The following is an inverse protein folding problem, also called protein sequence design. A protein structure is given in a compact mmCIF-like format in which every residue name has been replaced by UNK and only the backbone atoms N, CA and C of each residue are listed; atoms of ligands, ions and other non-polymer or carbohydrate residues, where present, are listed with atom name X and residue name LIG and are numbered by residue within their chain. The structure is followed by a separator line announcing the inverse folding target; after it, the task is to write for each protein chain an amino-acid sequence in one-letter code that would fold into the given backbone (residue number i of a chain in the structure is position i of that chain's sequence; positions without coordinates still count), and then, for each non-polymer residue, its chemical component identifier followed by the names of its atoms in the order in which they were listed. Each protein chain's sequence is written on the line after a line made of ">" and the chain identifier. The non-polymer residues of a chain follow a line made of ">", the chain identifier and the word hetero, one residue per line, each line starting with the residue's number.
data_IF_181194003869
#
_entry.id   IF_181194003869
#
_cell.length_a   1.000
_cell.length_b   1.000
_cell.length_c   1.000
_cell.angle_alpha   90.00
_cell.angle_beta   90.00
_cell.angle_gamma   90.00
#
_symmetry.space_group_name_H-M   'P 1'
#
loop_
_entity.id
_entity.type
_entity.pdbx_description
1 polymer ?
#
# COMPACT_ATOMS: atom_id res chain seq x y z
N UNK A 1 -42.93 7.21 8.85
CA UNK A 1 -42.12 6.47 9.12
C UNK A 1 -41.59 6.17 10.76
N UNK A 2 -41.45 4.98 11.19
CA UNK A 2 -40.88 4.65 12.47
C UNK A 2 -39.06 4.39 12.58
N UNK A 3 -38.52 5.10 13.26
CA UNK A 3 -36.83 4.71 13.29
C UNK A 3 -36.48 2.91 12.82
N UNK A 4 -37.70 2.23 13.35
CA UNK A 4 -37.41 0.59 13.30
C UNK A 4 -37.24 0.42 12.18
N UNK A 5 -38.28 0.92 11.28
CA UNK A 5 -38.58 0.60 9.43
C UNK A 5 -37.07 1.01 8.93
N UNK A 6 -36.42 2.52 9.13
CA UNK A 6 -35.62 2.67 8.47
C UNK A 6 -34.06 1.58 8.87
N UNK A 7 -34.38 1.58 10.14
CA UNK A 7 -33.07 0.68 10.85
C UNK A 7 -33.36 -0.82 9.93
N UNK A 8 -34.68 -1.08 9.44
CA UNK A 8 -34.81 -2.51 8.96
C UNK A 8 -33.91 -2.43 7.37
N UNK A 9 -34.30 -1.64 6.89
CA UNK A 9 -34.15 -0.77 5.49
C UNK A 9 -32.16 -1.32 5.43
N UNK A 10 -32.01 0.04 6.13
CA UNK A 10 -30.75 -0.21 6.57
C UNK A 10 -29.72 -1.44 6.53
N UNK A 11 -30.27 -2.09 7.61
CA UNK A 11 -29.41 -3.26 7.81
C UNK A 11 -29.32 -4.49 6.65
N UNK A 12 -30.84 -4.46 5.70
CA UNK A 12 -30.58 -4.93 4.72
C UNK A 12 -29.49 -5.14 3.52
N UNK A 13 -29.98 -3.57 3.49
CA UNK A 13 -28.42 -2.82 2.71
C UNK A 13 -27.40 -3.19 2.77
N UNK A 14 -27.02 -3.53 4.14
CA UNK A 14 -25.47 -3.51 4.82
C UNK A 14 -25.11 -5.03 4.01
N UNK A 15 -26.00 -5.79 4.57
CA UNK A 15 -26.21 -7.07 4.38
C UNK A 15 -25.97 -7.47 2.73
N UNK A 16 -26.39 -6.47 2.10
CA UNK A 16 -26.37 -6.96 0.64
C UNK A 16 -25.43 -5.95 -0.12
N UNK A 17 -24.60 -5.05 0.64
CA UNK A 17 -23.62 -4.71 -0.14
C UNK A 17 -22.54 -5.08 0.05
N UNK A 18 -22.41 -6.48 0.94
CA UNK A 18 -21.25 -7.62 1.43
C UNK A 18 -21.18 -8.54 -0.22
N UNK A 19 -22.42 -8.59 -0.36
CA UNK A 19 -22.65 -10.11 -1.37
C UNK A 19 -22.48 -9.22 -3.20
N UNK A 20 -22.87 -8.22 -2.96
CA UNK A 20 -23.84 -8.15 -4.43
C UNK A 20 -22.48 -6.47 -4.84
N UNK A 21 -22.06 -6.45 -6.44
CA UNK A 21 -21.75 -5.60 -7.10
C UNK A 21 -22.18 -3.97 -6.70
N UNK A 22 -21.40 -3.17 -6.83
CA UNK A 22 -22.06 -1.69 -6.48
C UNK A 22 -23.16 -1.01 -7.60
N UNK A 23 -23.02 -1.70 -8.58
CA UNK A 23 -24.17 -1.02 -9.37
C UNK A 23 -25.50 -1.85 -9.03
N UNK A 24 -25.79 -3.59 -8.41
CA UNK A 24 -26.88 -3.83 -7.85
C UNK A 24 -27.30 -3.34 -7.10
N UNK A 25 -26.47 -2.37 -5.85
CA UNK A 25 -26.50 -1.72 -4.89
C UNK A 25 -27.63 -0.66 -4.91
N UNK A 26 -26.59 0.27 -5.93
CA UNK A 26 -27.26 1.33 -6.62
C UNK A 26 -28.83 1.01 -6.80
N UNK A 27 -29.51 0.25 -7.90
CA UNK A 27 -30.28 -0.14 -8.16
C UNK A 27 -31.57 -0.25 -7.34
N UNK A 28 -31.37 -1.34 -6.45
CA UNK A 28 -31.92 -1.67 -5.26
C UNK A 28 -31.88 -0.17 -4.33
N UNK A 29 -31.23 0.11 -4.13
CA UNK A 29 -31.74 1.47 -3.50
C UNK A 29 -32.52 2.65 -4.22
N UNK A 30 -32.13 2.59 -5.24
CA UNK A 30 -32.87 3.55 -6.39
C UNK A 30 -34.53 3.00 -6.40
N UNK A 31 -34.78 1.98 -6.20
CA UNK A 31 -36.10 1.10 -5.82
C UNK A 31 -36.52 0.97 -4.81
N UNK A 32 -36.05 1.72 -3.17
CA UNK A 32 -36.67 2.11 -2.21
C UNK A 32 -37.62 3.44 -2.49
N UNK A 33 -38.28 3.05 -1.57
CA UNK A 33 -39.49 4.41 -1.75
C UNK A 33 -39.42 5.51 -0.21
N UNK A 34 -39.26 6.56 -0.74
CA UNK A 34 -38.82 7.29 0.16
C UNK A 34 -37.89 8.78 -0.34
N UNK A 35 -38.02 9.76 0.42
CA UNK A 35 -37.65 10.82 -0.54
C UNK A 35 -35.93 11.10 -0.41
N UNK A 36 -35.65 11.79 -1.49
CA UNK A 36 -34.43 11.38 -2.04
C UNK A 36 -32.79 11.72 -1.09
N UNK A 37 -33.70 12.95 0.29
CA UNK A 37 -32.39 12.92 1.12
C UNK A 37 -32.56 11.49 1.98
N UNK A 38 -33.45 11.08 2.53
CA UNK A 38 -33.08 9.60 3.22
C UNK A 38 -32.76 8.50 2.66
N UNK A 39 -32.77 8.21 0.92
CA UNK A 39 -32.26 7.57 0.73
C UNK A 39 -30.35 8.18 1.05
N UNK A 40 -29.83 9.06 0.48
CA UNK A 40 -28.14 9.56 1.01
C UNK A 40 -28.02 9.43 2.27
N UNK A 41 -29.35 10.03 3.20
CA UNK A 41 -29.01 9.65 5.00
C UNK A 41 -28.44 8.21 4.69
N UNK A 42 -29.22 7.12 4.41
CA UNK A 42 -28.65 5.42 4.23
C UNK A 42 -27.60 5.42 3.72
N UNK A 43 -27.15 5.80 2.15
CA UNK A 43 -25.75 5.65 1.98
C UNK A 43 -24.99 6.13 2.60
N UNK A 44 -24.85 7.27 3.52
CA UNK A 44 -24.08 8.10 4.34
C UNK A 44 -23.46 7.05 5.11
N UNK A 45 -24.42 6.47 6.13
CA UNK A 45 -24.88 5.12 7.47
C UNK A 45 -23.91 4.00 6.70
N UNK A 46 -24.15 3.43 5.78
CA UNK A 46 -23.35 2.56 5.11
C UNK A 46 -21.94 3.02 5.16
N UNK A 47 -21.72 3.37 4.48
CA UNK A 47 -20.15 3.99 4.26
C UNK A 47 -19.75 4.74 5.01
N UNK A 48 -19.79 4.97 6.65
CA UNK A 48 -19.38 5.24 7.67
C UNK A 48 -19.15 3.88 8.52
N UNK A 49 -20.34 2.68 7.99
CA UNK A 49 -19.62 1.59 8.51
C UNK A 49 -18.61 0.95 8.56
N UNK A 50 -18.90 0.67 7.16
CA UNK A 50 -17.52 0.21 6.18
C UNK A 50 -15.95 0.45 6.85
N UNK A 51 -16.18 2.05 6.40
CA UNK A 51 -15.00 3.05 7.16
C UNK A 51 -14.73 2.73 8.49
N UNK A 52 -15.36 2.79 9.59
CA UNK A 52 -15.06 2.21 10.41
C UNK A 52 -14.55 0.77 10.67
N UNK A 53 -15.06 -0.53 9.99
CA UNK A 53 -14.61 -1.46 9.82
C UNK A 53 -13.47 -1.78 8.95
N UNK A 54 -13.30 -1.19 8.11
CA UNK A 54 -11.78 -0.24 7.40
C UNK A 54 -10.77 0.01 8.60
N UNK A 55 -11.11 0.59 8.90
CA UNK A 55 -9.87 1.24 10.55
C UNK A 55 -9.67 0.09 11.24
N UNK A 56 -10.47 -0.55 11.77
CA UNK A 56 -10.48 -1.49 12.39
C UNK A 56 -9.74 -2.64 11.79
N UNK A 57 -9.85 -3.44 10.72
CA UNK A 57 -9.26 -3.77 9.76
C UNK A 57 -7.42 -3.75 9.69
N UNK A 58 -7.99 -1.98 9.48
CA UNK A 58 -5.83 -1.49 9.38
C UNK A 58 -5.23 -1.68 10.29
N UNK A 59 -5.83 -1.41 11.73
CA UNK A 59 -5.09 -1.80 13.26
C UNK A 59 -4.40 -3.01 13.24
N UNK A 60 -5.55 -3.83 13.15
CA UNK A 60 -5.47 -5.47 12.94
C UNK A 60 -4.13 -5.70 11.93
N UNK A 61 -3.99 -5.41 10.22
CA UNK A 61 -3.23 -5.62 9.57
C UNK A 61 -1.77 -4.89 10.31
N UNK A 62 -1.69 -3.67 10.46
CA UNK A 62 -0.81 -3.24 11.38
C UNK A 62 0.56 -4.16 12.66
N UNK A 63 -0.74 -4.48 13.26
CA UNK A 63 -0.56 -5.31 14.50
C UNK A 63 0.34 -6.83 13.89
N UNK A 64 -0.69 -7.21 12.91
CA UNK A 64 0.09 -8.88 11.90
C UNK A 64 1.64 -8.50 11.20
N UNK A 65 1.37 -7.13 10.64
CA UNK A 65 3.09 -7.09 9.87
C UNK A 65 3.38 -6.80 10.73
N UNK A 66 3.85 -6.52 11.80
CA UNK A 66 4.83 -5.93 13.12
C UNK A 66 5.22 -7.05 13.67
N UNK A 67 4.03 -8.00 13.80
CA UNK A 67 4.23 -9.64 14.29
C UNK A 67 5.39 -10.68 12.70
N UNK A 68 5.03 -10.32 11.72
CA UNK A 68 5.96 -10.53 10.61
C UNK A 68 7.32 -10.34 10.90
N UNK A 69 7.15 -8.87 11.05
CA UNK A 69 8.55 -8.40 11.08
C UNK A 69 9.70 -9.02 12.07
N UNK A 70 8.92 -8.91 13.35
CA UNK A 70 9.52 -9.38 14.32
C UNK A 70 9.97 -11.45 14.07
N UNK A 71 9.20 -12.36 13.49
CA UNK A 71 9.40 -13.09 12.91
C UNK A 71 10.93 -12.95 11.96
N UNK A 72 10.92 -12.20 10.82
CA UNK A 72 11.75 -11.82 10.05
C UNK A 72 13.20 -11.48 10.83
N UNK A 73 12.91 -10.60 11.77
CA UNK A 73 14.41 -10.59 12.74
C UNK A 73 14.56 -11.72 13.23
N UNK A 74 13.85 -12.14 13.82
CA UNK A 74 14.38 -13.59 14.77
C UNK A 74 15.05 -14.82 13.60
N UNK A 75 14.19 -15.37 12.17
CA UNK A 75 14.79 -15.88 11.48
C UNK A 75 16.15 -15.46 10.46
N UNK A 76 16.37 -14.08 10.23
CA UNK A 76 17.79 -13.83 10.17
C UNK A 76 18.20 -13.76 11.05
N UNK A 77 18.27 -13.52 12.40
CA UNK A 77 19.28 -13.41 13.48
C UNK A 77 19.75 -15.12 13.61
N UNK A 78 19.10 -16.13 13.62
CA UNK A 78 18.89 -17.45 14.06
C UNK A 78 20.14 -17.75 12.22
N UNK A 79 20.12 -17.69 10.84
CA UNK A 79 20.56 -17.43 10.13
C UNK A 79 21.68 -17.17 10.12
N UNK A 80 22.16 -15.75 10.66
CA UNK A 80 23.18 -15.44 10.52
C UNK A 80 24.24 -15.99 11.60
N UNK A 81 23.57 -16.15 13.27
CA UNK A 81 24.23 -17.30 13.93
C UNK A 81 25.03 -18.71 13.55
N UNK A 82 23.72 -19.29 12.52
CA UNK A 82 24.11 -20.54 12.09
C UNK A 82 25.74 -20.53 10.90
N UNK A 83 25.28 -18.85 9.96
CA UNK A 83 26.23 -19.25 9.44
C UNK A 83 27.69 -18.71 9.97
N UNK A 84 28.07 -17.80 11.10
CA UNK A 84 29.18 -17.69 11.93
C UNK A 84 29.91 -18.67 12.36
N UNK A 85 28.35 -19.88 13.06
CA UNK A 85 29.11 -20.73 13.74
C UNK A 85 29.84 -21.59 12.74
N UNK A 86 28.86 -21.68 11.21
CA UNK A 86 29.42 -23.22 9.98
C UNK A 86 30.89 -22.15 9.80
N UNK A 87 31.15 -21.25 9.53
CA UNK A 87 32.42 -20.77 9.01
C UNK A 87 33.70 -20.55 9.87
N UNK A 88 33.22 -20.44 11.69
CA UNK A 88 34.00 -20.55 12.81
C UNK A 88 34.40 -22.18 12.55
N UNK A 89 33.87 -22.72 12.64
CA UNK A 89 33.99 -24.50 12.44
C UNK A 89 34.80 -24.69 10.99
N UNK A 90 34.94 -24.06 9.95
CA UNK A 90 35.18 -24.46 8.88
C UNK A 90 34.44 -24.98 8.20
N UNK A 91 32.83 -25.53 8.29
CA UNK A 91 32.01 -26.40 7.62
C UNK A 91 31.15 -26.02 7.09
N UNK A 92 31.23 -25.77 5.75
CA UNK A 92 30.47 -25.36 4.72
C UNK A 92 29.21 -25.63 4.11
N UNK A 93 29.55 -26.94 4.55
CA UNK A 93 28.12 -27.78 4.34
C UNK A 93 27.74 -28.85 4.96
N UNK A 94 26.74 -28.84 5.65
CA UNK A 94 26.14 -30.18 6.78
C UNK A 94 25.07 -30.39 6.35
N UNK A 95 24.99 -31.58 5.83
CA UNK A 95 23.89 -32.84 5.73
C UNK A 95 23.44 -33.35 7.33
N UNK A 96 22.10 -33.24 7.39
CA UNK A 96 21.32 -34.15 8.10
C UNK A 96 20.78 -34.63 7.15
N UNK A 97 19.75 -35.76 8.49
CA UNK A 97 18.46 -36.74 7.77
C UNK A 97 17.32 -35.88 7.32
N UNK A 98 17.27 -34.63 7.45
CA UNK A 98 15.98 -34.01 7.00
C UNK A 98 16.75 -32.77 6.09
N UNK A 99 17.66 -32.37 6.65
CA UNK A 99 18.12 -30.79 5.94
C UNK A 99 19.44 -30.83 5.90
N UNK A 100 19.92 -29.91 4.80
CA UNK A 100 20.73 -29.78 4.22
C UNK A 100 21.07 -28.52 4.52
N UNK A 101 22.59 -27.77 4.90
CA UNK A 101 22.84 -26.33 4.99
C UNK A 101 23.77 -26.19 4.40
N UNK A 102 23.77 -25.22 3.67
CA UNK A 102 25.51 -25.16 3.07
C UNK A 102 25.42 -23.27 2.85
N UNK A 103 26.71 -23.59 3.17
CA UNK A 103 27.30 -21.77 3.43
C UNK A 103 27.35 -21.19 1.66
N UNK A 104 27.04 -20.53 1.59
CA UNK A 104 26.78 -20.02 -0.17
C UNK A 104 27.45 -18.08 -0.14
N UNK A 105 28.19 -17.69 -0.97
CA UNK A 105 28.89 -16.62 -1.04
C UNK A 105 27.38 -16.11 -2.14
N UNK A 106 26.88 -14.89 -1.35
CA UNK A 106 26.01 -14.11 -1.92
C UNK A 106 26.95 -13.29 -2.58
N UNK A 107 26.40 -12.70 -4.04
CA UNK A 107 27.35 -11.26 -4.86
C UNK A 107 27.60 -10.43 -3.41
N UNK A 108 28.44 -9.93 -3.86
CA UNK A 108 29.52 -9.22 -2.55
C UNK A 108 28.39 -7.94 -2.20
N UNK A 109 28.48 -7.06 -1.39
CA UNK A 109 27.66 -5.73 -0.86
C UNK A 109 28.72 -4.95 -1.39
N UNK A 110 28.56 -4.19 -2.58
CA UNK A 110 29.08 -3.26 -3.20
C UNK A 110 29.11 -1.80 -2.11
N UNK A 111 30.41 -1.47 -1.17
CA UNK A 111 30.65 -0.49 -0.67
C UNK A 111 31.76 0.65 -1.41
N UNK A 112 30.75 1.81 -1.83
CA UNK A 112 31.39 3.29 -2.14
C UNK A 112 31.12 3.96 -1.72
N UNK A 113 31.99 5.20 -1.49
CA UNK A 113 31.33 6.39 -1.24
C UNK A 113 30.31 7.34 -2.96
N UNK A 114 29.44 7.50 -2.68
CA UNK A 114 28.61 7.95 -3.41
C UNK A 114 28.50 9.04 -4.55
N UNK A 115 29.09 10.38 -3.75
CA UNK A 115 29.63 11.03 -4.52
C UNK A 115 30.98 11.11 -5.49
N UNK A 116 32.32 10.37 -4.58
CA UNK A 116 33.64 10.14 -5.34
C UNK A 116 32.98 9.57 -6.52
N UNK A 117 32.31 8.18 -6.38
CA UNK A 117 31.63 7.06 -7.11
C UNK A 117 30.85 8.27 -8.67
N UNK A 118 30.21 9.19 -8.52
CA UNK A 118 29.28 9.51 -9.56
C UNK A 118 30.71 10.41 -10.24
N UNK A 119 31.70 11.52 -9.37
CA UNK A 119 32.56 12.51 -10.03
C UNK A 119 33.33 11.56 -11.26
N UNK A 120 33.79 10.20 -10.45
CA UNK A 120 34.84 9.28 -11.31
C UNK A 120 34.36 8.87 -12.19
N UNK A 121 32.74 8.49 -12.57
CA UNK A 121 32.10 7.95 -13.64
C UNK A 121 32.23 8.84 -14.78
N UNK A 122 31.44 10.30 -14.03
CA UNK A 122 31.29 11.66 -15.03
C UNK A 122 32.41 12.15 -15.86
N UNK A 123 33.94 12.31 -14.98
CA UNK A 123 34.83 12.27 -15.34
C UNK A 123 35.86 11.35 -16.18
N UNK A 124 35.42 10.07 -16.09
CA UNK A 124 35.52 9.02 -17.34
C UNK A 124 34.59 8.48 -18.16
N UNK A 125 33.43 9.18 -18.89
CA UNK A 125 32.60 8.94 -19.29
C UNK A 125 31.74 7.58 -19.02
N UNK A 126 31.75 7.26 -17.77
CA UNK A 126 30.63 6.20 -17.38
C UNK A 126 29.46 6.18 -17.30
N UNK A 127 28.67 7.22 -17.68
CA UNK A 127 27.13 7.22 -17.62
C UNK A 127 26.42 6.42 -17.63
N UNK A 128 26.88 5.10 -18.24
CA UNK A 128 26.29 3.95 -18.01
C UNK A 128 25.78 3.33 -16.57
N UNK A 129 27.06 3.58 -15.71
CA UNK A 129 26.96 3.41 -14.38
C UNK A 129 26.08 4.43 -13.51
N UNK A 130 25.20 4.91 -13.95
CA UNK A 130 24.62 6.44 -13.27
C UNK A 130 23.10 6.74 -13.55
N UNK A 131 22.01 6.40 -12.85
CA UNK A 131 20.90 6.53 -13.17
C UNK A 131 20.17 8.01 -12.78
N UNK A 132 19.86 9.00 -13.76
CA UNK A 132 19.00 10.28 -13.22
C UNK A 132 17.75 10.02 -14.06
N UNK A 133 17.07 9.93 -12.91
CA UNK A 133 16.01 10.16 -12.41
C UNK A 133 15.47 11.74 -13.00
N UNK A 134 14.72 11.76 -13.96
CA UNK A 134 13.89 13.49 -14.01
C UNK A 134 12.43 13.41 -13.75
N UNK A 135 12.08 13.43 -12.00
CA UNK A 135 11.10 14.16 -12.13
C UNK A 135 10.17 15.05 -12.34
N UNK A 136 9.04 15.03 -12.65
CA UNK A 136 8.08 16.23 -12.41
C UNK A 136 7.79 17.31 -11.89
N UNK A 137 7.75 18.07 -11.01
CA UNK A 137 7.27 19.06 -9.76
C UNK A 137 6.03 19.21 -9.99
N UNK A 138 4.66 18.27 -9.70
CA UNK A 138 3.47 18.72 -9.91
C UNK A 138 3.45 19.90 -9.74
N UNK A 139 3.75 20.20 -8.34
CA UNK A 139 3.28 21.50 -7.57
C UNK A 139 3.43 22.57 -8.28
N UNK A 140 5.34 22.84 -8.78
CA UNK A 140 5.51 24.12 -9.66
C UNK A 140 4.82 23.96 -10.72
N UNK A 141 4.28 23.14 -11.53
CA UNK A 141 3.59 22.94 -12.97
C UNK A 141 2.37 23.07 -12.44
N UNK A 142 1.55 23.18 -11.45
CA UNK A 142 0.50 23.90 -11.02
C UNK A 142 -0.05 25.03 -10.68
N UNK A 143 1.04 25.43 -10.56
CA UNK A 143 1.82 27.03 -10.42
C UNK A 143 1.78 27.56 -11.21
N UNK A 144 2.45 27.41 -11.98
CA UNK A 144 2.97 27.78 -13.72
C UNK A 144 1.80 27.88 -14.80
N UNK A 145 0.65 27.05 -14.41
CA UNK A 145 -0.15 26.72 -15.30
C UNK A 145 -1.54 27.19 -14.65
N UNK A 146 -1.32 28.35 -13.85
CA UNK A 146 -2.33 29.36 -13.10
C UNK A 146 -2.07 30.64 -13.72
N UNK A 147 -1.07 31.01 -14.53
CA UNK A 147 -0.37 32.36 -15.04
C UNK A 147 -0.55 32.18 -16.58
N UNK A 148 -0.09 30.69 -17.21
CA UNK A 148 0.50 30.29 -18.41
C UNK A 148 -0.15 28.86 -18.86
N UNK A 149 -0.91 29.14 -20.08
CA UNK A 149 -1.44 28.24 -20.96
C UNK A 149 -0.74 27.14 -22.09
N UNK A 150 0.01 27.21 -21.83
CA UNK A 150 1.20 26.81 -22.90
C UNK A 150 2.12 25.38 -22.42
N UNK A 151 1.85 25.08 -21.33
CA UNK A 151 1.74 23.99 -21.03
C UNK A 151 1.27 22.39 -21.46
N UNK A 152 1.93 21.80 -21.56
CA UNK A 152 0.90 20.28 -22.45
C UNK A 152 0.49 20.02 -21.10
N UNK A 153 -0.02 19.80 -20.56
CA UNK A 153 -1.10 19.19 -19.07
C UNK A 153 -2.41 20.52 -19.12
N UNK A 154 -3.19 19.41 -18.61
CA UNK A 154 -4.58 19.97 -18.41
C UNK A 154 -5.01 19.35 -17.02
N UNK A 155 -5.51 20.21 -16.34
CA UNK A 155 -5.99 19.87 -15.03
C UNK A 155 -7.62 19.46 -15.05
N UNK A 156 -7.52 18.19 -14.39
CA UNK A 156 -9.17 18.36 -14.55
C UNK A 156 -10.02 17.86 -13.00
N UNK A 157 -10.42 19.09 -12.80
CA UNK A 157 -11.40 19.10 -11.38
C UNK A 157 -12.73 17.88 -11.56
N UNK A 158 -12.63 17.20 -10.04
CA UNK A 158 -12.98 16.41 -10.02
C UNK A 158 -14.28 16.23 -8.64
N UNK A 159 -15.50 15.96 -8.76
CA UNK A 159 -16.17 16.39 -8.08
C UNK A 159 -16.62 15.13 -7.18
N UNK A 160 -16.39 15.26 -5.72
CA UNK A 160 -16.26 14.02 -4.78
C UNK A 160 -17.58 14.29 -3.63
N UNK A 161 -18.34 13.44 -2.91
CA UNK A 161 -18.95 13.53 -2.00
C UNK A 161 -18.18 13.93 -0.29
N UNK A 162 -18.32 14.25 0.30
CA UNK A 162 -17.83 14.35 1.89
C UNK A 162 -18.78 14.23 2.84
N UNK A 163 -18.62 12.83 3.31
CA UNK A 163 -20.08 12.80 4.76
C UNK A 163 -19.25 13.24 5.88
N UNK A 164 -19.31 13.86 6.93
CA UNK A 164 -19.21 14.47 8.05
C UNK A 164 -19.82 13.69 9.46
#
# INVERSE_FOLDING_TARGET
>A
MTLYEISGQYQKLLDMSEEIPPEALRDTLESMDGEFAEKIESYAAVIKQLDNEKKMLCEEVKRLQARIKSRNTRIRNMRTAMAESMSATGQRNISTPRFTVSLVNSAGELTYDAMTLVNWAEENGHDDLLDYTVDVDKDRLREYMVDHDDAPAEIRVKESVRIR
#
